data_IF_119887638553
#
_entry.id   IF_119887638553
#
_cell.length_a   1.000
_cell.length_b   1.000
_cell.length_c   1.000
_cell.angle_alpha   90.00
_cell.angle_beta   90.00
_cell.angle_gamma   90.00
#
_symmetry.space_group_name_H-M   'P 1'
#
loop_
_entity.id
_entity.type
_entity.pdbx_description
1 polymer ?
#
# COMPACT_ATOMS: atom_id res chain seq x y z
N UNK A 1 2.39 -13.49 32.68
CA UNK A 1 2.71 -13.39 31.42
C UNK A 1 3.51 -13.21 30.64
N UNK A 2 3.78 -14.27 29.50
CA UNK A 2 5.33 -14.52 28.92
C UNK A 2 5.88 -13.16 27.91
N UNK A 3 4.69 -12.41 27.11
CA UNK A 3 4.59 -11.35 26.22
C UNK A 3 3.48 -10.57 26.17
N UNK A 4 3.19 -9.90 26.95
CA UNK A 4 1.96 -8.64 26.81
C UNK A 4 1.26 -8.23 25.97
N UNK A 5 2.34 -7.93 24.95
CA UNK A 5 1.98 -7.11 23.53
C UNK A 5 1.49 -8.29 22.60
N UNK A 6 1.28 -9.70 22.54
CA UNK A 6 1.28 -10.98 21.23
C UNK A 6 -0.38 -10.85 21.84
N UNK A 7 -0.95 -11.25 20.64
CA UNK A 7 -2.27 -11.17 20.06
C UNK A 7 -2.97 -12.25 21.25
N UNK A 8 -3.94 -12.19 21.96
CA UNK A 8 -4.19 -13.15 22.49
C UNK A 8 -4.75 -14.30 21.88
N UNK A 9 -5.48 -16.03 22.48
CA UNK A 9 -6.26 -16.28 21.68
C UNK A 9 -7.80 -16.08 21.88
N UNK A 10 -8.61 -16.47 20.63
CA UNK A 10 -9.30 -15.45 20.10
C UNK A 10 -9.98 -14.07 20.36
N UNK A 11 -8.67 -13.20 20.61
CA UNK A 11 -8.69 -12.24 20.22
C UNK A 11 -9.26 -11.31 19.35
N UNK A 12 -10.03 -10.67 18.91
CA UNK A 12 -10.06 -9.82 17.67
C UNK A 12 -9.10 -8.98 17.42
N UNK A 13 -8.91 -8.72 15.82
CA UNK A 13 -8.03 -8.26 15.63
C UNK A 13 -7.71 -6.65 15.88
N UNK A 14 -9.36 -6.05 16.10
CA UNK A 14 -9.63 -4.77 16.37
C UNK A 14 -9.16 -4.57 17.90
N UNK A 15 -9.56 -5.61 18.48
CA UNK A 15 -9.19 -5.40 20.22
C UNK A 15 -7.85 -5.55 20.84
N UNK A 16 -7.15 -6.46 20.18
CA UNK A 16 -5.82 -6.53 19.96
C UNK A 16 -5.45 -5.06 19.29
N UNK A 17 -5.42 -4.74 18.37
CA UNK A 17 -4.78 -3.08 18.24
C UNK A 17 -5.36 -2.03 18.90
N UNK A 18 -6.47 -2.17 19.32
CA UNK A 18 -7.26 -1.33 20.72
C UNK A 18 -6.40 -1.38 22.33
N UNK A 19 -6.12 -2.50 22.55
CA UNK A 19 -5.05 -2.68 23.62
C UNK A 19 -3.47 -2.92 23.46
N UNK A 20 -2.97 -3.28 22.38
CA UNK A 20 -1.67 -2.54 22.36
C UNK A 20 -1.42 -0.78 21.95
N UNK A 21 -2.61 0.01 21.50
CA UNK A 21 -2.42 1.17 21.04
C UNK A 21 -1.95 1.95 22.64
N UNK A 22 -2.98 1.58 23.68
CA UNK A 22 -2.23 2.00 24.85
C UNK A 22 -1.14 1.44 25.46
N UNK A 23 -0.11 0.82 25.01
CA UNK A 23 0.94 0.45 25.57
C UNK A 23 2.03 2.08 25.51
N UNK A 24 2.64 2.42 26.54
CA UNK A 24 3.25 3.50 26.11
C UNK A 24 4.90 3.26 25.37
N UNK A 25 4.95 2.19 25.68
CA UNK A 25 6.16 1.37 24.24
C UNK A 25 5.90 0.50 24.19
N UNK A 26 6.09 -0.29 23.03
CA UNK A 26 6.10 -1.30 22.21
C UNK A 26 7.13 -1.76 21.66
N UNK A 27 7.67 -2.98 21.84
CA UNK A 27 8.61 -3.64 21.28
C UNK A 27 8.54 -3.23 19.59
N UNK A 28 9.84 -3.36 19.10
CA UNK A 28 10.11 -3.09 17.49
C UNK A 28 9.39 -4.13 16.65
N UNK A 29 9.10 -5.40 16.79
CA UNK A 29 9.08 -6.24 16.39
C UNK A 29 7.26 -6.14 16.27
N UNK A 30 6.72 -5.98 17.65
CA UNK A 30 5.19 -5.57 17.68
C UNK A 30 4.80 -4.72 16.70
N UNK A 31 5.34 -3.47 16.70
CA UNK A 31 4.85 -2.13 16.30
C UNK A 31 5.14 -2.49 14.23
N UNK A 32 6.07 -3.08 14.11
CA UNK A 32 5.90 -3.66 12.68
C UNK A 32 5.07 -4.44 12.02
N UNK A 33 5.05 -5.27 12.82
CA UNK A 33 3.64 -6.40 12.34
C UNK A 33 1.93 -5.45 12.86
N UNK A 34 1.81 -5.02 13.67
CA UNK A 34 0.59 -4.29 13.47
C UNK A 34 0.74 -3.07 12.04
N UNK A 35 1.43 -2.19 12.05
CA UNK A 35 1.52 -0.98 10.96
C UNK A 35 2.11 -2.00 9.50
N UNK A 36 2.87 -2.85 9.35
CA UNK A 36 3.26 -3.20 8.40
C UNK A 36 3.22 -4.50 8.51
N UNK A 37 2.00 -5.37 8.83
CA UNK A 37 1.94 -6.86 8.73
C UNK A 37 2.16 -7.59 7.23
N UNK A 38 1.68 -7.05 6.27
CA UNK A 38 2.02 -7.47 5.11
C UNK A 38 3.09 -7.28 4.27
N UNK A 39 4.23 -6.65 4.80
CA UNK A 39 5.24 -6.23 4.55
C UNK A 39 5.87 -8.00 4.09
N UNK A 40 6.92 -7.73 3.02
CA UNK A 40 7.86 -8.97 2.76
C UNK A 40 9.09 -8.23 3.79
N UNK A 41 10.24 -9.37 3.49
CA UNK A 41 11.41 -8.90 4.53
C UNK A 41 11.79 -7.60 3.64
N UNK A 42 12.54 -7.44 2.76
CA UNK A 42 13.11 -6.53 2.10
C UNK A 42 11.91 -5.24 2.24
N UNK A 43 10.99 -4.76 1.91
CA UNK A 43 9.87 -3.80 2.19
C UNK A 43 10.53 -3.40 4.13
N UNK A 44 10.29 -4.68 5.00
CA UNK A 44 11.01 -4.45 6.16
C UNK A 44 11.66 -3.90 6.37
N UNK A 45 13.14 -4.48 5.66
CA UNK A 45 14.11 -3.53 6.03
C UNK A 45 14.28 -2.36 5.58
N UNK A 46 13.69 -2.10 4.39
CA UNK A 46 13.36 -0.95 4.12
C UNK A 46 12.66 0.56 5.10
N UNK A 47 11.79 -0.18 6.33
CA UNK A 47 11.04 0.70 6.79
C UNK A 47 12.60 0.72 8.12
N UNK A 48 12.97 -0.54 8.79
CA UNK A 48 13.61 -0.30 9.63
C UNK A 48 14.85 0.62 9.07
N UNK A 49 15.28 0.53 7.84
CA UNK A 49 16.36 1.52 7.45
C UNK A 49 15.59 2.86 7.14
N UNK A 50 14.58 3.53 7.12
CA UNK A 50 14.28 4.83 6.86
C UNK A 50 13.95 4.86 8.53
N UNK A 51 13.42 4.28 9.63
CA UNK A 51 13.14 4.30 11.05
C UNK A 51 14.69 4.17 11.66
N UNK A 52 15.60 3.99 11.47
CA UNK A 52 17.06 3.86 12.13
C UNK A 52 17.81 5.28 12.59
N UNK A 53 17.73 6.61 11.09
CA UNK A 53 17.93 7.39 11.76
C UNK A 53 17.09 8.22 13.24
N UNK A 54 15.69 7.79 13.47
CA UNK A 54 14.65 8.28 13.90
C UNK A 54 15.24 7.55 15.51
N UNK A 55 15.10 6.18 15.36
CA UNK A 55 15.34 5.22 16.73
C UNK A 55 16.20 3.96 16.49
N UNK A 56 17.65 4.74 16.79
CA UNK A 56 18.69 3.78 16.93
C UNK A 56 18.79 2.78 17.53
N UNK A 57 18.47 2.52 18.26
CA UNK A 57 18.11 1.81 19.35
C UNK A 57 17.25 0.44 19.30
N UNK A 58 16.09 1.40 18.81
CA UNK A 58 15.18 0.57 18.76
C UNK A 58 14.94 -0.51 17.16
N UNK A 59 16.31 -0.01 16.25
CA UNK A 59 16.03 -0.50 15.26
C UNK A 59 17.65 -0.55 14.88
N UNK A 60 18.59 -0.75 15.72
CA UNK A 60 20.47 -1.41 15.33
C UNK A 60 20.29 -1.88 14.39
N UNK A 61 21.68 -1.51 13.68
CA UNK A 61 22.06 -2.47 12.86
C UNK A 61 22.22 -3.53 13.16
N UNK A 62 21.93 -4.36 11.63
CA UNK A 62 22.08 -5.91 11.67
C UNK A 62 23.13 -6.31 10.67
N UNK A 63 23.54 -7.72 11.31
CA UNK A 63 24.54 -8.47 10.31
C UNK A 63 23.77 -9.15 9.36
N UNK A 64 24.25 -9.69 8.31
CA UNK A 64 24.20 -10.26 7.32
C UNK A 64 23.44 -11.25 7.08
N UNK A 65 22.78 -11.97 8.38
CA UNK A 65 22.20 -12.73 8.57
C UNK A 65 20.73 -11.75 9.72
N UNK A 66 20.71 -10.92 9.47
CA UNK A 66 19.48 -10.05 9.83
C UNK A 66 19.42 -10.23 11.51
N UNK A 67 20.52 -10.63 12.44
CA UNK A 67 20.49 -10.35 13.18
C UNK A 67 21.33 -8.96 13.75
N UNK A 68 20.06 -8.15 14.75
CA UNK A 68 20.96 -7.24 15.56
C UNK A 68 22.15 -6.91 16.37
N UNK A 69 22.90 -6.32 16.08
CA UNK A 69 24.23 -6.46 16.74
C UNK A 69 24.42 -6.29 18.27
N UNK A 70 23.08 -5.28 18.70
CA UNK A 70 22.51 -4.76 19.58
C UNK A 70 20.85 -5.62 20.11
N UNK A 71 20.71 -5.43 21.49
CA UNK A 71 19.62 -5.97 21.70
C UNK A 71 18.31 -4.64 21.29
N UNK A 72 17.46 -4.78 20.37
CA UNK A 72 16.31 -3.87 19.92
C UNK A 72 15.87 -3.11 21.49
N UNK A 73 15.78 -1.90 21.48
CA UNK A 73 15.17 -1.26 22.73
C UNK A 73 13.96 -1.07 22.39
N UNK A 74 12.67 -1.04 23.56
CA UNK A 74 11.45 -0.84 23.24
C UNK A 74 11.21 0.19 22.61
N UNK A 75 10.33 0.81 21.85
CA UNK A 75 9.68 2.01 20.94
C UNK A 75 8.58 2.77 21.80
N UNK A 76 8.92 4.21 21.80
CA UNK A 76 7.60 4.76 22.48
C UNK A 76 6.62 4.52 21.78
N UNK A 77 4.98 4.32 21.58
CA UNK A 77 4.31 4.31 20.74
C UNK A 77 3.91 5.83 20.07
N UNK A 78 3.70 6.45 20.98
CA UNK A 78 3.65 7.70 20.56
C UNK A 78 4.75 8.24 19.61
N UNK A 79 5.46 8.49 20.22
CA UNK A 79 6.96 8.94 19.10
C UNK A 79 6.99 8.01 18.01
N UNK A 80 6.76 6.94 17.73
CA UNK A 80 6.63 5.83 16.45
C UNK A 80 4.86 6.72 14.98
N UNK A 81 4.03 6.97 16.65
CA UNK A 81 3.64 7.24 15.43
C UNK A 81 3.73 8.45 15.14
N UNK A 82 4.29 9.69 16.10
CA UNK A 82 4.42 11.07 15.52
C UNK A 82 5.16 10.74 13.80
N UNK A 83 6.06 10.04 13.71
CA UNK A 83 7.05 9.79 12.78
C UNK A 83 6.59 8.85 11.69
N UNK A 84 5.09 8.35 11.68
CA UNK A 84 4.63 7.51 10.70
C UNK A 84 4.12 8.67 9.88
N UNK A 85 3.72 9.77 10.80
CA UNK A 85 2.61 11.21 10.49
C UNK A 85 3.62 11.92 9.61
N UNK A 86 4.51 12.52 10.25
CA UNK A 86 5.44 13.65 10.01
C UNK A 86 5.95 13.36 8.76
N UNK A 87 6.83 12.35 8.57
CA UNK A 87 7.77 11.82 7.77
C UNK A 87 7.09 11.22 6.19
N UNK A 88 5.82 11.19 6.39
CA UNK A 88 4.46 10.34 5.21
C UNK A 88 4.85 9.16 5.17
N UNK A 89 5.15 8.30 6.19
CA UNK A 89 5.40 7.06 5.88
C UNK A 89 4.94 6.16 5.09
N UNK A 90 3.10 6.12 5.51
CA UNK A 90 2.18 5.94 4.59
C UNK A 90 2.12 6.10 3.05
N UNK A 91 2.74 7.43 2.77
CA UNK A 91 2.75 7.97 1.25
C UNK A 91 4.01 6.97 0.32
N UNK A 92 4.80 7.09 1.17
CA UNK A 92 6.07 6.82 0.93
C UNK A 92 5.65 4.98 0.38
N UNK A 93 5.44 4.39 1.26
CA UNK A 93 4.80 2.91 1.75
C UNK A 93 4.10 2.52 0.35
N UNK A 94 3.26 3.44 0.52
CA UNK A 94 1.95 3.47 -0.68
C UNK A 94 2.81 3.80 -2.62
N UNK A 95 3.92 4.51 -2.68
CA UNK A 95 4.52 4.85 -3.95
C UNK A 95 5.83 3.68 -4.00
N UNK A 96 5.81 2.70 -2.98
CA UNK A 96 6.49 1.59 -3.43
C UNK A 96 4.95 0.45 -3.94
N UNK A 97 3.91 0.48 -4.18
CA UNK A 97 3.02 -0.60 -4.70
C UNK A 97 2.01 -1.47 -3.46
N UNK A 98 2.94 -0.85 -2.13
CA UNK A 98 1.85 -1.50 -1.10
C UNK A 98 0.53 -0.56 -0.54
N UNK A 99 -0.32 -1.51 -0.02
CA UNK A 99 -1.80 -1.11 0.96
C UNK A 99 -1.33 -0.58 1.64
N UNK A 100 -1.73 0.37 2.56
CA UNK A 100 -1.64 0.69 4.00
C UNK A 100 -3.09 -0.24 4.67
N UNK A 101 -2.86 -0.88 5.85
CA UNK A 101 -3.97 -1.34 6.14
C UNK A 101 -4.91 -0.78 7.01
N UNK A 102 -6.52 -1.07 6.71
CA UNK A 102 -7.22 0.19 8.05
C UNK A 102 -6.40 0.14 9.26
N UNK A 103 -6.16 -1.45 9.98
CA UNK A 103 -5.87 -1.73 11.03
C UNK A 103 -4.22 -0.49 11.65
N UNK A 104 -3.67 -0.32 10.05
CA UNK A 104 -2.85 0.28 10.38
C UNK A 104 -2.87 1.96 10.84
N UNK A 105 -3.97 2.65 10.09
CA UNK A 105 -4.66 3.59 10.41
C UNK A 105 -5.12 3.94 11.88
N UNK A 106 -6.06 2.85 12.02
CA UNK A 106 -6.63 2.62 13.46
C UNK A 106 -5.45 2.74 14.31
N UNK A 107 -4.65 2.14 14.76
CA UNK A 107 -3.48 2.24 15.09
C UNK A 107 -2.90 3.34 16.00
N UNK A 108 -2.85 4.61 14.33
CA UNK A 108 -1.65 5.63 14.41
C UNK A 108 -2.86 6.56 14.57
N UNK A 109 -3.87 6.45 14.77
CA UNK A 109 -5.51 7.54 15.20
C UNK A 109 -5.53 7.04 16.73
N UNK A 110 -5.64 6.47 17.14
CA UNK A 110 -5.52 5.82 18.56
C UNK A 110 -4.38 6.23 19.07
N UNK A 111 -3.84 6.22 18.94
CA UNK A 111 -2.10 6.05 19.98
C UNK A 111 -2.07 8.11 19.63
N UNK A 112 -2.47 8.90 18.46
CA UNK A 112 -2.62 9.90 18.26
C UNK A 112 -3.14 11.18 19.63
N UNK A 113 -4.82 10.24 20.27
CA UNK A 113 -5.39 10.60 20.76
C UNK A 113 -7.05 11.11 19.87
N UNK A 114 -6.78 10.69 18.36
CA UNK A 114 -8.37 11.14 17.97
C UNK A 114 -8.81 9.96 18.32
N UNK A 115 -10.09 11.03 19.38
CA UNK A 115 -11.44 10.40 19.77
C UNK A 115 -12.15 9.18 18.29
N UNK A 116 -12.13 7.87 18.69
CA UNK A 116 -12.83 6.91 17.41
C UNK A 116 -13.71 6.34 18.15
N UNK A 117 -14.69 6.74 18.63
CA UNK A 117 -16.54 6.18 18.71
C UNK A 117 -16.17 4.66 18.14
N UNK A 118 -16.64 3.86 19.27
CA UNK A 118 -16.30 2.16 18.92
C UNK A 118 -17.23 1.27 17.69
N UNK A 119 -18.11 2.35 16.85
CA UNK A 119 -18.41 2.00 16.08
C UNK A 119 -18.28 1.94 14.53
N UNK A 120 -17.05 2.95 14.65
CA UNK A 120 -16.11 3.21 13.67
C UNK A 120 -15.02 1.67 13.28
N UNK A 121 -15.38 0.90 12.45
CA UNK A 121 -14.52 0.40 11.87
C UNK A 121 -14.94 1.18 10.73
N UNK A 122 -14.02 2.87 10.16
CA UNK A 122 -14.31 3.25 9.29
C UNK A 122 -14.21 2.35 7.87
N UNK A 123 -16.22 2.54 7.44
CA UNK A 123 -16.33 2.16 6.00
C UNK A 123 -14.98 3.24 5.24
N UNK A 124 -14.45 2.49 4.40
CA UNK A 124 -13.54 3.07 3.42
C UNK A 124 -13.15 4.62 3.44
N UNK A 125 -11.88 4.65 3.95
CA UNK A 125 -11.60 6.16 3.95
C UNK A 125 -11.77 6.42 2.45
N UNK A 126 -12.48 7.47 1.88
CA UNK A 126 -12.20 8.08 0.77
C UNK A 126 -11.07 8.17 0.68
N UNK A 127 -10.44 7.81 -0.49
CA UNK A 127 -8.98 8.41 -0.83
C UNK A 127 -9.40 9.92 -1.04
N UNK A 128 -8.18 10.66 -0.82
CA UNK A 128 -8.28 11.89 -1.19
C UNK A 128 -7.51 12.08 -2.59
N UNK A 129 -8.78 12.26 -3.40
CA UNK A 129 -8.24 12.30 -5.19
C UNK A 129 -6.83 13.08 -5.54
N UNK A 130 -5.75 12.26 -6.00
CA UNK A 130 -4.46 12.59 -6.71
C UNK A 130 -4.73 14.48 -6.60
N UNK A 131 -4.29 15.28 -6.45
CA UNK A 131 -3.79 16.91 -6.81
C UNK A 131 -3.42 16.35 -8.15
N UNK A 132 -4.00 17.34 -9.23
CA UNK A 132 -3.82 17.20 -10.88
C UNK A 132 -3.07 18.03 -11.38
N UNK A 133 -2.04 18.89 -10.16
CA UNK A 133 -1.35 19.37 -10.41
C UNK A 133 0.49 19.01 -10.41
N UNK A 134 0.11 17.25 -10.07
CA UNK A 134 1.65 16.50 -10.55
C UNK A 134 1.69 15.48 -11.82
N UNK A 135 2.45 15.11 -12.40
CA UNK A 135 2.71 14.15 -13.32
C UNK A 135 2.19 13.06 -12.67
N UNK A 136 2.56 12.58 -11.82
CA UNK A 136 2.12 11.47 -10.91
C UNK A 136 0.44 11.82 -10.95
N UNK A 137 0.15 12.83 -10.43
CA UNK A 137 -1.59 12.84 -10.51
C UNK A 137 -2.30 12.94 -10.90
N UNK A 138 -1.95 13.05 -12.10
CA UNK A 138 -2.21 13.36 -13.87
C UNK A 138 -2.22 12.13 -14.33
N UNK A 139 -1.49 11.27 -14.01
CA UNK A 139 -1.44 10.11 -14.93
C UNK A 139 -2.91 8.98 -14.02
N UNK A 140 -2.26 9.09 -12.73
CA UNK A 140 -3.51 8.51 -11.68
C UNK A 140 -4.98 8.80 -11.84
N UNK A 141 -5.12 10.24 -12.58
CA UNK A 141 -6.30 10.70 -13.15
C UNK A 141 -7.02 10.06 -14.20
N UNK A 142 -5.73 9.89 -15.31
CA UNK A 142 -5.94 9.58 -16.53
C UNK A 142 -6.02 8.14 -16.46
N UNK A 143 -5.50 7.33 -15.69
CA UNK A 143 -5.41 5.70 -15.33
C UNK A 143 -7.04 5.53 -14.68
N UNK A 144 -7.29 6.18 -13.55
CA UNK A 144 -8.24 5.80 -13.01
C UNK A 144 -9.71 6.57 -13.79
N UNK A 145 -10.08 7.87 -14.01
CA UNK A 145 -10.81 8.26 -15.19
C UNK A 145 -11.19 7.95 -16.73
N UNK A 146 -9.68 7.72 -17.54
CA UNK A 146 -10.24 7.60 -18.56
C UNK A 146 -9.92 6.34 -19.38
N UNK A 147 -8.51 5.93 -19.31
CA UNK A 147 -7.78 4.47 -19.50
C UNK A 147 -9.12 3.11 -18.80
N UNK A 148 -8.65 3.12 -17.44
CA UNK A 148 -9.76 1.62 -17.17
C UNK A 148 -10.97 1.48 -17.31
N UNK A 149 -11.69 2.71 -17.57
CA UNK A 149 -12.93 2.80 -18.39
C UNK A 149 -13.39 2.81 -19.74
N UNK A 150 -12.61 2.94 -20.65
CA UNK A 150 -12.51 3.03 -21.68
C UNK A 150 -11.95 1.72 -22.16
N UNK A 151 -10.89 0.66 -21.41
CA UNK A 151 -10.52 -0.58 -21.80
C UNK A 151 -11.72 -1.69 -21.13
N UNK A 152 -12.43 -1.08 -20.28
CA UNK A 152 -13.51 -1.71 -19.68
C UNK A 152 -14.69 -1.87 -20.72
N UNK A 153 -15.40 -0.87 -21.34
CA UNK A 153 -16.11 -0.75 -22.49
C UNK A 153 -15.41 -1.80 -23.72
N UNK A 154 -14.53 -1.67 -24.31
CA UNK A 154 -13.78 -2.05 -25.03
C UNK A 154 -14.12 -3.85 -24.52
N UNK A 155 -13.64 -4.23 -23.24
CA UNK A 155 -13.76 -5.44 -22.77
C UNK A 155 -15.04 -6.47 -22.50
N UNK A 156 -15.72 -5.14 -22.32
CA UNK A 156 -17.46 -5.57 -22.52
C UNK A 156 -18.12 -6.32 -23.54
N UNK A 157 -17.44 -5.76 -24.86
CA UNK A 157 -17.70 -6.10 -26.24
C UNK A 157 -16.97 -7.02 -27.00
N UNK A 158 -15.90 -7.58 -26.14
CA UNK A 158 -14.67 -8.11 -26.64
C UNK A 158 -13.74 -8.95 -25.36
N UNK A 159 -14.53 -9.82 -24.52
CA UNK A 159 -13.89 -10.05 -23.70
C UNK A 159 -13.12 -11.25 -23.86
N UNK A 160 -12.65 -11.59 -24.51
CA UNK A 160 -11.56 -12.40 -25.04
C UNK A 160 -10.52 -12.01 -25.85
N UNK A 161 -10.66 -10.86 -26.11
CA UNK A 161 -9.32 -10.04 -26.62
C UNK A 161 -8.43 -9.90 -25.98
N UNK A 162 -6.98 -10.31 -26.49
CA UNK A 162 -5.66 -10.29 -26.33
C UNK A 162 -5.40 -8.38 -25.73
N UNK A 163 -4.02 -8.61 -25.13
CA UNK A 163 -3.40 -7.28 -24.62
C UNK A 163 -3.57 -6.65 -25.87
N UNK A 164 -2.69 -6.98 -27.09
CA UNK A 164 -2.27 -6.69 -28.26
C UNK A 164 -3.15 -6.30 -28.91
N UNK A 165 -4.77 -6.95 -28.99
CA UNK A 165 -5.62 -6.65 -29.23
C UNK A 165 -6.40 -5.14 -28.94
N UNK A 166 -6.24 -5.30 -27.84
CA UNK A 166 -7.05 -4.32 -26.72
C UNK A 166 -5.77 -2.78 -27.19
N UNK A 167 -4.66 -3.34 -26.78
CA UNK A 167 -3.87 -1.97 -27.36
C UNK A 167 -4.18 -1.16 -28.54
N UNK A 168 -4.04 -2.32 -29.87
CA UNK A 168 -4.41 -2.08 -31.36
C UNK A 168 -5.98 -1.19 -31.54
N UNK A 169 -7.03 -1.12 -30.45
CA UNK A 169 -7.81 -0.50 -31.05
C UNK A 169 -8.14 0.87 -30.80
N UNK A 170 -8.23 1.45 -32.03
CA UNK A 170 -8.29 2.93 -32.25
C UNK A 170 -8.55 3.53 -30.73
N UNK A 171 -9.56 3.34 -30.09
CA UNK A 171 -9.85 4.30 -28.60
C UNK A 171 -8.91 4.40 -27.99
N UNK A 172 -8.40 2.93 -27.91
CA UNK A 172 -7.09 3.23 -26.32
C UNK A 172 -6.06 3.29 -27.31
N UNK A 173 -5.56 3.43 -28.37
CA UNK A 173 -4.82 3.99 -28.95
C UNK A 173 -4.51 5.39 -28.73
N UNK A 174 -5.30 6.01 -29.52
CA UNK A 174 -5.86 7.43 -29.66
C UNK A 174 -5.95 7.99 -27.91
N UNK A 175 -6.14 7.54 -26.81
CA UNK A 175 -6.14 7.86 -25.40
C UNK A 175 -4.82 7.63 -24.76
N UNK A 176 -3.88 7.04 -25.19
CA UNK A 176 -2.49 6.47 -24.59
C UNK A 176 -1.67 7.73 -25.74
N UNK A 177 -2.28 8.17 -27.07
CA UNK A 177 -1.00 8.98 -27.86
C UNK A 177 -1.59 10.19 -27.25
N UNK A 178 -2.56 10.47 -27.28
CA UNK A 178 -3.09 12.23 -26.78
C UNK A 178 -2.93 12.68 -25.30
N UNK A 179 -2.30 12.11 -24.64
CA UNK A 179 -2.20 12.00 -23.06
C UNK A 179 -1.45 12.85 -22.56
N UNK A 180 -0.67 13.43 -23.44
CA UNK A 180 -0.14 14.55 -23.00
C UNK A 180 0.77 14.81 -21.86
N UNK A 181 1.74 14.10 -21.65
CA UNK A 181 2.28 13.55 -20.56
C UNK A 181 4.07 14.32 -20.72
N UNK A 182 4.35 15.09 -19.71
CA UNK A 182 5.98 15.08 -20.51
C UNK A 182 6.75 14.68 -20.43
N UNK A 183 6.42 13.25 -19.44
CA UNK A 183 8.26 12.42 -19.54
C UNK A 183 7.44 11.23 -20.55
N UNK A 184 6.47 10.97 -21.02
CA UNK A 184 6.33 9.76 -22.55
C UNK A 184 5.03 9.26 -22.13
N UNK A 185 5.27 8.23 -22.39
CA UNK A 185 4.14 7.53 -22.56
C UNK A 185 4.28 6.24 -21.75
N UNK A 186 2.90 5.84 -20.84
CA UNK A 186 3.73 5.30 -19.62
C UNK A 186 4.53 3.95 -20.02
N UNK A 187 5.10 3.00 -19.32
CA UNK A 187 5.73 1.70 -19.73
C UNK A 187 4.78 0.81 -20.43
N UNK A 188 5.09 -0.24 -21.41
CA UNK A 188 4.07 -0.92 -21.78
C UNK A 188 3.81 -2.12 -20.64
N UNK A 189 4.40 -2.20 -19.35
CA UNK A 189 4.56 -3.04 -18.08
C UNK A 189 3.57 -2.60 -17.71
N UNK A 190 3.54 -1.07 -17.18
CA UNK A 190 2.18 -0.27 -16.98
C UNK A 190 0.99 -0.38 -17.12
N UNK A 191 1.25 -0.49 -18.25
CA UNK A 191 -0.51 -0.52 -19.30
C UNK A 191 -0.99 -1.73 -19.51
N UNK A 192 0.15 -2.39 -19.60
CA UNK A 192 -0.89 -4.33 -19.02
C UNK A 192 -0.81 -4.87 -17.62
N UNK A 193 -0.71 -3.90 -16.83
CA UNK A 193 -1.16 -3.70 -15.57
C UNK A 193 -2.48 -3.46 -15.48
N UNK A 194 -2.90 -2.32 -16.16
CA UNK A 194 -4.15 -1.50 -16.45
C UNK A 194 -5.17 -1.96 -16.99
N UNK A 195 -4.77 -2.78 -18.04
CA UNK A 195 -5.36 -4.01 -18.59
C UNK A 195 -6.22 -4.84 -17.80
N UNK A 196 -5.06 -5.59 -17.20
CA UNK A 196 -5.63 -6.19 -15.99
C UNK A 196 -6.36 -6.19 -14.93
N UNK A 197 -6.46 -4.77 -14.60
CA UNK A 197 -7.61 -4.36 -13.62
C UNK A 197 -8.41 -4.16 -14.12
N UNK A 198 -8.86 -3.52 -15.26
CA UNK A 198 -10.22 -3.57 -16.00
C UNK A 198 -10.70 -4.60 -16.26
N UNK A 199 -9.58 -6.00 -16.75
CA UNK A 199 -10.72 -6.91 -16.68
C UNK A 199 -11.18 -7.86 -15.16
N UNK A 200 -10.30 -7.13 -14.22
CA UNK A 200 -10.88 -7.93 -13.10
C UNK A 200 -12.24 -7.08 -12.57
N UNK A 201 -12.47 -5.85 -13.15
CA UNK A 201 -13.16 -4.99 -12.63
C UNK A 201 -14.51 -5.70 -12.98
N UNK A 202 -14.33 -6.11 -14.38
CA UNK A 202 -16.02 -6.89 -15.40
C UNK A 202 -16.07 -8.25 -14.98
N UNK A 203 -14.67 -9.05 -14.45
CA UNK A 203 -15.00 -10.23 -14.19
C UNK A 203 -14.53 -10.82 -15.43
N UNK A 204 -14.41 -10.49 -16.41
CA UNK A 204 -13.31 -10.98 -17.59
C UNK A 204 -12.11 -12.03 -17.38
N UNK A 205 -12.26 -13.04 -17.88
CA UNK A 205 -10.94 -13.96 -17.80
C UNK A 205 -9.74 -14.09 -18.82
N UNK A 206 -8.83 -13.31 -18.62
CA UNK A 206 -7.72 -13.52 -19.30
C UNK A 206 -7.29 -14.53 -20.44
N UNK A 207 -8.15 -14.82 -21.30
CA UNK A 207 -7.49 -15.94 -22.50
C UNK A 207 -5.90 -15.95 -21.92
N UNK A 208 -4.85 -16.70 -21.38
CA UNK A 208 -3.48 -17.32 -21.47
C UNK A 208 -2.99 -17.65 -23.05
N UNK A 209 -2.38 -16.54 -23.47
CA UNK A 209 -2.07 -17.27 -24.56
C UNK A 209 -1.01 -17.87 -24.64
N UNK A 210 -1.07 -19.78 -25.17
CA UNK A 210 -0.25 -20.25 -25.49
C UNK A 210 1.05 -19.83 -26.00
N UNK A 211 2.03 -20.10 -25.48
CA UNK A 211 3.69 -19.70 -26.12
C UNK A 211 3.73 -20.14 -27.39
N UNK A 212 3.34 -19.46 -28.42
CA UNK A 212 3.89 -20.14 -29.93
C UNK A 212 5.23 -20.57 -29.64
N UNK A 213 5.55 -21.70 -30.33
CA UNK A 213 6.64 -22.41 -30.69
C UNK A 213 7.50 -21.54 -30.83
#
# INVERSE_FOLDING_TARGET
>A
MKYPEGQQKDESREVYIRRISKFPTLSPNTILRVVFRKANQDNLQRIKDWARPVFPKAFPPEGSNGIPYLNPENISTKAFANWVVEENIFEAWVSLGQKVSPFAELFIELVNGKAIDSKQVSKKAKRKKPHSSTDRGRLDVFKNEKFIPLVEQVLEKNSDWQNRQILAHKKVENALDKCGFPEGKPSESTIKKWICIARKNIGARAKTGRPTK
#
